data_IF_829836626316
#
_entry.id   IF_829836626316
#
_cell.length_a   1.000
_cell.length_b   1.000
_cell.length_c   1.000
_cell.angle_alpha   90.00
_cell.angle_beta   90.00
_cell.angle_gamma   90.00
#
_symmetry.space_group_name_H-M   'P 1'
#
loop_
_entity.id
_entity.type
_entity.pdbx_description
1 polymer ?
#
# COMPACT_ATOMS: atom_id res chain seq x y z
N UNK A 1 -8.91 -2.74 2.77
CA UNK A 1 -7.69 -1.56 3.12
C UNK A 1 -6.94 -1.66 2.08
N UNK A 2 -6.42 -0.43 1.55
CA UNK A 2 -5.71 -0.56 -0.21
C UNK A 2 -3.89 0.29 0.58
N UNK A 3 -3.09 -0.78 -0.05
CA UNK A 3 -1.24 -0.39 0.13
C UNK A 3 -1.07 -0.20 -0.89
N UNK A 4 -0.15 0.57 -1.02
CA UNK A 4 0.93 0.99 -2.24
C UNK A 4 2.03 0.75 -1.67
N UNK A 5 3.35 -0.16 -1.96
CA UNK A 5 4.34 -0.34 -1.36
C UNK A 5 5.29 -0.71 -2.99
N UNK A 6 6.39 1.27 -2.71
CA UNK A 6 7.68 0.95 -3.62
C UNK A 6 8.59 0.00 -3.08
N UNK A 7 9.06 -0.99 -4.30
CA UNK A 7 10.08 -1.91 -4.11
C UNK A 7 11.82 -1.60 -4.15
N UNK A 8 11.75 0.11 -4.64
CA UNK A 8 13.01 0.36 -4.88
C UNK A 8 13.30 1.16 -3.08
N UNK A 9 11.93 1.07 -2.36
CA UNK A 9 12.01 1.72 -1.14
C UNK A 9 13.43 1.29 0.08
N UNK A 10 13.85 1.92 0.12
CA UNK A 10 15.33 1.24 0.93
C UNK A 10 15.29 1.03 2.29
N UNK A 11 13.38 1.34 2.61
CA UNK A 11 13.41 0.49 4.60
C UNK A 11 12.41 -0.51 3.69
N UNK A 12 12.29 -1.59 2.62
CA UNK A 12 11.39 -2.00 2.48
C UNK A 12 11.86 -3.77 3.09
N UNK A 13 13.20 -3.95 2.76
CA UNK A 13 13.39 -5.33 3.95
C UNK A 13 13.56 -5.11 5.07
N UNK A 14 14.06 -4.52 5.61
CA UNK A 14 14.34 -3.92 7.20
C UNK A 14 13.51 -3.26 8.28
N UNK A 15 11.99 -2.66 7.28
CA UNK A 15 11.02 -1.86 8.71
C UNK A 15 9.77 -2.06 8.01
N UNK A 16 9.44 -1.98 6.23
CA UNK A 16 7.67 -1.72 6.28
C UNK A 16 7.64 -3.28 6.40
N UNK A 17 8.11 -4.07 6.16
CA UNK A 17 7.86 -6.03 6.37
C UNK A 17 6.29 -5.84 5.79
N UNK A 18 5.86 -5.89 4.43
CA UNK A 18 4.54 -5.29 3.43
C UNK A 18 3.89 -7.19 3.81
N UNK A 19 4.83 -8.33 3.68
CA UNK A 19 4.59 -9.60 3.09
C UNK A 19 3.77 -10.13 4.83
N UNK A 20 4.26 -9.90 6.07
CA UNK A 20 4.01 -10.39 7.85
C UNK A 20 2.63 -9.44 7.67
N UNK A 21 2.12 -8.08 7.34
CA UNK A 21 0.84 -7.01 7.02
C UNK A 21 0.26 -8.28 6.08
N UNK A 22 0.58 -8.37 4.97
CA UNK A 22 -0.33 -9.22 4.25
C UNK A 22 -0.92 -10.49 4.83
N UNK A 23 0.13 -11.50 4.98
CA UNK A 23 -0.55 -12.99 6.17
C UNK A 23 -1.10 -12.33 7.34
N UNK A 24 -0.94 -11.68 8.33
CA UNK A 24 -1.99 -11.13 9.18
C UNK A 24 -3.55 -10.92 8.37
N UNK A 25 -3.10 -10.05 7.61
CA UNK A 25 -4.95 -9.69 6.83
C UNK A 25 -5.45 -11.21 6.40
N UNK A 26 -4.67 -12.12 5.49
CA UNK A 26 -5.36 -13.20 5.38
C UNK A 26 -5.36 -14.28 6.31
N UNK A 27 -4.81 -14.32 7.44
CA UNK A 27 -5.33 -14.71 9.03
C UNK A 27 -6.44 -14.12 9.51
N UNK A 28 -6.58 -13.30 9.17
CA UNK A 28 -7.79 -12.97 9.97
C UNK A 28 -9.14 -12.44 9.25
N UNK A 29 -9.16 -13.10 8.14
CA UNK A 29 -9.84 -12.82 6.67
C UNK A 29 -10.20 -11.27 6.17
N UNK A 30 -9.39 -10.25 6.39
CA UNK A 30 -9.52 -9.07 6.23
C UNK A 30 -9.06 -8.75 4.64
N UNK A 31 -10.09 -8.14 3.83
CA UNK A 31 -9.76 -7.95 2.86
C UNK A 31 -8.74 -6.97 2.42
N UNK A 32 -7.61 -6.62 1.67
CA UNK A 32 -6.46 -6.36 1.62
C UNK A 32 -6.00 -6.63 0.06
N UNK A 33 -5.62 -5.36 -0.65
CA UNK A 33 -5.66 -4.71 -1.97
C UNK A 33 -4.00 -4.15 -1.61
N UNK A 34 -2.91 -5.27 -1.57
CA UNK A 34 -1.28 -4.47 -1.69
C UNK A 34 -0.99 -4.71 -3.16
N UNK A 35 -0.61 -3.53 -3.45
CA UNK A 35 0.09 -3.51 -4.37
C UNK A 35 1.48 -2.95 -4.62
N UNK A 36 2.12 -3.50 -5.45
CA UNK A 36 3.74 -3.25 -5.25
C UNK A 36 4.43 -2.66 -6.75
N UNK A 37 5.25 -1.48 -6.44
CA UNK A 37 5.63 -0.83 -7.63
C UNK A 37 6.92 -1.04 -7.56
N UNK A 38 7.20 -1.55 -9.32
CA UNK A 38 8.94 -1.31 -9.47
C UNK A 38 9.78 0.38 -9.94
N UNK A 39 10.72 0.39 -9.36
CA UNK A 39 11.33 1.62 -9.11
C UNK A 39 10.90 2.44 -8.58
N UNK A 40 9.58 2.38 -7.87
CA UNK A 40 9.41 3.22 -6.79
C UNK A 40 9.83 3.26 -5.71
N UNK A 41 10.26 4.82 -4.97
CA UNK A 41 11.04 4.58 -3.90
C UNK A 41 10.12 5.37 -2.59
N UNK A 42 10.85 5.57 -1.44
CA UNK A 42 9.83 6.47 -0.09
C UNK A 42 9.62 7.93 -0.45
N UNK A 43 9.72 8.36 -1.71
CA UNK A 43 9.72 10.17 -2.00
C UNK A 43 8.42 10.20 -2.11
N UNK A 44 7.75 11.63 -1.92
CA UNK A 44 6.69 12.06 -1.96
C UNK A 44 6.03 11.94 -3.29
N UNK A 45 7.18 11.78 -4.38
CA UNK A 45 7.14 11.19 -5.96
C UNK A 45 5.74 10.40 -5.81
N UNK A 46 6.41 9.11 -5.33
CA UNK A 46 6.18 7.92 -4.84
C UNK A 46 4.90 7.93 -4.58
N UNK A 47 3.95 8.89 -3.49
CA UNK A 47 2.75 9.09 -2.36
C UNK A 47 1.82 9.66 -3.62
N UNK A 48 2.52 11.16 -4.37
CA UNK A 48 1.65 11.70 -5.46
C UNK A 48 1.35 10.80 -6.83
N UNK A 49 1.79 10.27 -6.85
CA UNK A 49 1.87 9.64 -8.08
C UNK A 49 0.32 8.69 -7.82
N UNK A 50 0.20 7.72 -6.70
CA UNK A 50 -0.86 7.22 -6.55
C UNK A 50 -2.11 7.67 -5.32
N UNK A 51 -1.64 8.63 -4.97
CA UNK A 51 -2.61 9.40 -4.00
C UNK A 51 -4.32 9.33 -4.50
N UNK A 52 -4.66 10.09 -5.85
CA UNK A 52 -5.50 10.37 -6.48
C UNK A 52 -6.39 8.49 -6.14
N UNK A 53 -5.56 7.29 -6.14
CA UNK A 53 -6.57 5.93 -6.13
C UNK A 53 -6.77 5.78 -4.62
N UNK A 54 -6.24 6.49 -3.91
CA UNK A 54 -6.55 6.72 -2.24
C UNK A 54 -7.70 6.99 -1.89
N UNK A 55 -7.94 7.98 -2.69
CA UNK A 55 -8.90 9.31 -2.52
C UNK A 55 -10.07 8.47 -3.28
N UNK A 56 -9.98 8.13 -4.24
CA UNK A 56 -10.96 7.41 -4.85
C UNK A 56 -11.29 5.98 -3.78
N UNK A 57 -10.23 5.11 -3.23
CA UNK A 57 -10.57 4.21 -2.22
C UNK A 57 -11.29 4.45 -1.27
N UNK A 58 -11.10 5.81 -1.00
CA UNK A 58 -11.58 6.47 0.42
C UNK A 58 -13.12 6.77 -0.12
N UNK A 59 -13.46 7.61 -0.91
CA UNK A 59 -14.53 8.19 -1.16
C UNK A 59 -15.28 7.00 -1.48
N UNK A 60 -15.32 5.88 -1.92
CA UNK A 60 -16.16 4.89 -2.43
C UNK A 60 -17.02 4.12 -0.53
N UNK A 61 -15.50 4.42 0.38
CA UNK A 61 -16.00 4.18 1.97
C UNK A 61 -16.74 4.88 2.82
N UNK A 62 -16.29 6.04 2.46
CA UNK A 62 -17.16 7.59 3.55
C UNK A 62 -17.94 8.21 2.56
N UNK A 63 -18.47 8.15 1.55
CA UNK A 63 -19.44 8.73 0.87
C UNK A 63 -20.34 8.24 0.66
N UNK A 64 -20.55 6.18 0.89
CA UNK A 64 -21.45 5.40 0.28
C UNK A 64 -22.11 5.33 1.36
#
# INVERSE_FOLDING_TARGET
ILIDQGLADQFLAEQLNPDVFEAACKAAGQPLTLRRHAGYDHGYYFISTFIEDHIAHHAKVLLG
#
